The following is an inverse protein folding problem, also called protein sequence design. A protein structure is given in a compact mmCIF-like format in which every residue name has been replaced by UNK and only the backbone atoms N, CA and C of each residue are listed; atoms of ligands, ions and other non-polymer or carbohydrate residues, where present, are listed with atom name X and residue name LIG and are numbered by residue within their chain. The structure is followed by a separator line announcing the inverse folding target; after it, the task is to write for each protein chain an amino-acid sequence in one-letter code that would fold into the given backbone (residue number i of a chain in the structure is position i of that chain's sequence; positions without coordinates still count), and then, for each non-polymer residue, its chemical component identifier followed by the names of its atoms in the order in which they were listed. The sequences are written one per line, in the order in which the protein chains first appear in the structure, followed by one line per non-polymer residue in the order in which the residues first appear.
data_IF_761899566645
#
_entry.id   IF_761899566645
#
_cell.length_a   1.000
_cell.length_b   1.000
_cell.length_c   1.000
_cell.angle_alpha   90.00
_cell.angle_beta   90.00
_cell.angle_gamma   90.00
#
_symmetry.space_group_name_H-M   'P 1'
#
loop_
_entity.id
_entity.type
_entity.pdbx_description
1 polymer ?
#
# COMPACT_ATOMS: atom_id res chain seq x y z
N UNK A 1 10.65 4.04 28.27
CA UNK A 1 10.32 4.52 27.10
C UNK A 1 8.39 3.51 26.73
N UNK A 2 7.47 3.77 27.58
CA UNK A 2 6.30 3.67 27.47
C UNK A 2 4.97 3.75 25.77
N UNK A 3 4.34 3.23 26.20
CA UNK A 3 3.64 3.14 24.60
C UNK A 3 3.04 4.77 24.65
N UNK A 4 2.24 5.27 25.84
CA UNK A 4 1.72 6.96 26.02
C UNK A 4 2.88 7.98 25.87
N UNK A 5 4.53 7.85 26.43
CA UNK A 5 5.44 8.69 25.82
C UNK A 5 5.74 8.42 24.69
N UNK A 6 5.40 7.32 23.73
CA UNK A 6 5.50 7.41 22.09
C UNK A 6 4.34 8.22 21.54
N UNK A 7 3.21 8.11 22.11
CA UNK A 7 2.11 8.72 21.11
C UNK A 7 2.03 10.17 21.38
N UNK A 8 2.47 10.53 22.66
CA UNK A 8 2.51 12.22 22.61
C UNK A 8 3.94 12.47 21.93
N UNK A 9 4.57 12.00 21.63
CA UNK A 9 5.75 12.57 21.11
C UNK A 9 5.84 12.45 19.31
N UNK A 10 5.22 11.36 19.01
CA UNK A 10 4.70 11.13 17.15
C UNK A 10 3.37 11.28 16.69
N UNK A 11 2.31 11.17 18.02
CA UNK A 11 1.30 10.90 17.31
C UNK A 11 0.77 9.44 16.98
N UNK A 12 -0.53 9.27 16.64
CA UNK A 12 -0.64 8.11 16.39
C UNK A 12 -0.28 7.55 14.94
N UNK A 13 -0.09 6.30 14.74
CA UNK A 13 0.27 5.53 13.26
C UNK A 13 -0.80 5.68 12.61
N UNK A 14 -0.22 6.03 11.35
CA UNK A 14 -1.35 6.75 10.21
C UNK A 14 -1.51 5.27 9.71
N UNK A 15 -2.91 4.96 8.88
CA UNK A 15 -3.45 3.80 8.40
C UNK A 15 -4.31 4.27 7.31
N UNK A 16 -4.21 3.20 5.93
CA UNK A 16 -4.82 3.53 4.97
C UNK A 16 -5.27 1.88 4.19
N UNK A 17 -6.59 1.93 3.50
CA UNK A 17 -6.87 0.59 3.29
C UNK A 17 -6.58 0.75 1.67
N UNK A 18 -5.68 -0.72 1.04
CA UNK A 18 -5.77 -1.31 -0.31
C UNK A 18 -5.93 -2.72 -0.55
N UNK A 19 -6.51 -2.67 -2.17
CA UNK A 19 -6.93 -4.34 -2.09
C UNK A 19 -5.47 -5.07 -1.99
N UNK A 20 -4.47 -4.16 -2.74
CA UNK A 20 -3.09 -5.02 -2.74
C UNK A 20 -2.04 -3.40 -2.04
N UNK A 21 -1.00 -4.01 -1.15
CA UNK A 21 0.29 -3.14 -1.15
C UNK A 21 1.59 -4.15 -1.21
N UNK A 22 2.24 -3.22 -2.28
CA UNK A 22 3.28 -3.70 -2.55
C UNK A 22 4.68 -3.36 -1.27
N UNK A 23 5.72 -4.12 -1.26
CA UNK A 23 6.61 -3.43 -0.50
C UNK A 23 8.22 -3.01 -1.39
N UNK A 24 8.06 -2.14 -1.65
CA UNK A 24 9.51 -1.86 -2.86
C UNK A 24 9.21 -1.43 -4.11
N UNK A 25 9.36 0.12 -4.47
CA UNK A 25 9.23 0.64 -5.91
C UNK A 25 10.14 0.21 -7.02
N UNK A 26 11.00 -1.26 -7.01
CA UNK A 26 11.81 -0.83 -8.28
C UNK A 26 11.35 -2.09 -9.24
N UNK A 27 11.85 -2.10 -10.15
CA UNK A 27 11.42 -3.20 -11.56
C UNK A 27 10.69 -3.62 -11.52
N UNK A 28 10.57 -4.97 -9.73
CA UNK A 28 9.77 -5.74 -9.69
C UNK A 28 8.44 -5.76 -9.57
N UNK A 29 8.38 -4.48 -8.73
CA UNK A 29 7.49 -4.14 -7.55
C UNK A 29 6.43 -3.14 -8.69
N UNK A 30 7.04 -2.67 -9.34
CA UNK A 30 6.52 -1.71 -10.33
C UNK A 30 5.68 -2.75 -11.53
N UNK A 31 6.50 -3.62 -12.00
CA UNK A 31 5.98 -4.22 -13.13
C UNK A 31 4.60 -5.25 -12.25
N UNK A 32 4.99 -5.23 -10.94
CA UNK A 32 3.60 -6.54 -10.45
C UNK A 32 2.47 -5.49 -10.55
N UNK A 33 2.64 -3.93 -9.56
CA UNK A 33 1.57 -3.11 -9.97
C UNK A 33 0.95 -3.09 -11.55
N UNK A 34 1.82 -2.82 -12.17
CA UNK A 34 1.32 -2.44 -13.33
C UNK A 34 0.67 -3.82 -13.63
N UNK A 35 0.99 -4.65 -14.02
CA UNK A 35 0.51 -6.00 -14.44
C UNK A 35 -0.86 -6.47 -13.68
N UNK A 36 -1.34 -6.12 -12.22
CA UNK A 36 -2.37 -5.84 -11.84
C UNK A 36 -3.32 -5.29 -12.20
N UNK A 37 -3.17 -3.95 -12.32
CA UNK A 37 -3.85 -2.95 -12.81
C UNK A 37 -4.35 -3.26 -14.16
N UNK A 38 -3.93 -3.80 -15.18
CA UNK A 38 -3.94 -3.90 -16.33
C UNK A 38 -4.90 -5.87 -16.64
N UNK A 39 -4.97 -6.45 -15.43
CA UNK A 39 -5.49 -7.60 -14.98
C UNK A 39 -7.31 -6.79 -14.53
N UNK A 40 -7.18 -5.84 -13.69
CA UNK A 40 -7.69 -5.29 -13.52
C UNK A 40 -9.49 -4.71 -13.79
N UNK A 41 -8.41 -3.97 -15.00
CA UNK A 41 -9.15 -3.35 -16.51
C UNK A 41 -9.64 -4.54 -17.27
N UNK A 42 -9.10 -5.80 -17.25
CA UNK A 42 -9.39 -6.83 -18.67
C UNK A 42 -10.50 -7.16 -17.47
N UNK A 43 -10.91 -7.27 -16.50
CA UNK A 43 -12.02 -8.16 -16.09
C UNK A 43 -13.13 -7.12 -15.64
N UNK A 44 -12.44 -5.57 -15.92
CA UNK A 44 -14.16 -4.85 -16.06
C UNK A 44 -14.07 -4.45 -14.23
N UNK A 45 -12.99 -4.57 -13.15
CA UNK A 45 -13.10 -4.39 -11.88
C UNK A 45 -11.60 -3.06 -11.47
N UNK A 46 -12.33 -2.27 -10.74
CA UNK A 46 -11.09 -1.49 -9.81
C UNK A 46 -10.34 -1.96 -8.69
N UNK A 47 -9.29 -2.14 -8.74
CA UNK A 47 -8.28 -2.44 -7.80
C UNK A 47 -7.74 -1.24 -7.21
N UNK A 48 -7.60 -0.96 -5.70
CA UNK A 48 -6.03 -0.04 -5.14
C UNK A 48 -4.97 -0.63 -5.12
N UNK A 49 -4.11 -0.07 -5.66
CA UNK A 49 -2.58 -0.49 -5.51
C UNK A 49 -1.71 0.50 -4.84
N UNK A 50 -0.77 0.12 -3.64
CA UNK A 50 -0.21 0.61 -3.24
C UNK A 50 1.36 0.17 -3.53
N UNK A 51 2.31 0.77 -3.71
CA UNK A 51 3.69 0.34 -4.05
C UNK A 51 4.85 1.58 -3.19
#
# INVERSE_FOLDING_TARGET
MTTQDLLAQYGPRESMEYDVVIVGGGPAGLSAAIRLKQLAAEKGTEIGVCV
#
